data_IF_818090861441
#
_entry.id   IF_818090861441
#
_cell.length_a   1.000
_cell.length_b   1.000
_cell.length_c   1.000
_cell.angle_alpha   90.00
_cell.angle_beta   90.00
_cell.angle_gamma   90.00
#
_symmetry.space_group_name_H-M   'P 1'
#
loop_
_entity.id
_entity.type
_entity.pdbx_description
1 polymer ?
#
# COMPACT_ATOMS: atom_id res chain seq x y z
N UNK A 1 37.93 -4.96 3.38
CA UNK A 1 38.41 -3.41 3.40
C UNK A 1 38.37 -2.97 4.29
N UNK A 2 39.68 -2.77 5.34
CA UNK A 2 39.26 -2.04 6.67
C UNK A 2 38.77 -0.96 6.48
N UNK A 3 37.56 -0.47 7.04
CA UNK A 3 36.89 0.76 7.11
C UNK A 3 37.14 1.58 8.58
N UNK A 4 38.11 0.82 9.27
CA UNK A 4 37.59 1.62 10.69
C UNK A 4 38.44 2.43 11.14
N UNK A 5 39.17 3.35 10.18
CA UNK A 5 39.80 4.60 9.74
C UNK A 5 39.06 5.80 9.31
N UNK A 6 37.81 5.14 9.10
CA UNK A 6 36.45 5.62 8.39
C UNK A 6 34.84 6.04 9.08
N UNK A 7 35.55 5.10 10.53
CA UNK A 7 33.99 4.98 11.53
C UNK A 7 34.15 6.70 12.08
N UNK A 8 32.95 7.16 12.31
CA UNK A 8 32.93 8.25 12.68
C UNK A 8 32.87 8.64 14.47
N UNK A 9 33.39 9.56 15.34
CA UNK A 9 33.53 9.69 16.63
C UNK A 9 32.47 9.22 17.30
N UNK A 10 31.15 9.76 16.47
CA UNK A 10 29.54 9.43 17.47
C UNK A 10 29.04 8.49 17.03
N UNK A 11 28.98 7.29 17.59
CA UNK A 11 28.22 5.95 16.77
C UNK A 11 27.32 5.44 17.63
N UNK A 12 26.15 5.47 17.14
CA UNK A 12 25.40 4.96 17.90
C UNK A 12 25.20 3.42 17.70
N UNK A 13 25.13 2.63 19.15
CA UNK A 13 25.49 1.42 19.42
C UNK A 13 23.62 1.04 19.40
N UNK A 14 23.09 -0.25 18.51
CA UNK A 14 22.21 -0.54 18.69
C UNK A 14 21.68 -1.78 19.50
N UNK A 15 20.68 -1.16 20.15
CA UNK A 15 21.03 -2.24 21.64
C UNK A 15 21.05 -3.58 21.30
N UNK A 16 19.97 -4.14 20.28
CA UNK A 16 19.36 -5.14 20.16
C UNK A 16 20.44 -6.08 19.99
N UNK A 17 21.50 -6.13 19.30
CA UNK A 17 22.49 -6.65 18.25
C UNK A 17 23.87 -5.97 18.57
N UNK A 18 24.13 -5.11 19.29
CA UNK A 18 25.37 -4.66 19.84
C UNK A 18 26.02 -3.75 18.35
N UNK A 19 25.29 -3.40 17.20
CA UNK A 19 26.19 -3.32 16.18
C UNK A 19 26.20 -1.41 15.96
N UNK A 20 27.55 -1.30 15.56
CA UNK A 20 27.80 -0.07 15.57
C UNK A 20 27.00 0.41 14.11
N UNK A 21 26.36 1.25 14.40
CA UNK A 21 25.58 2.27 13.60
C UNK A 21 25.87 4.08 13.62
N UNK A 22 25.59 4.24 11.96
CA UNK A 22 25.89 6.08 12.43
C UNK A 22 24.05 6.48 12.60
N UNK A 23 24.27 7.60 13.32
CA UNK A 23 23.19 7.78 13.42
C UNK A 23 22.58 9.12 12.30
N UNK A 24 21.05 8.61 11.82
CA UNK A 24 20.91 9.85 10.77
C UNK A 24 21.56 10.62 10.26
N UNK A 25 21.73 11.73 10.69
CA UNK A 25 22.63 12.94 10.37
C UNK A 25 23.71 12.14 9.59
N UNK A 26 24.29 11.92 10.57
CA UNK A 26 25.85 11.04 10.19
C UNK A 26 25.51 10.45 8.96
N UNK A 27 24.63 9.57 8.90
CA UNK A 27 24.40 8.63 7.40
C UNK A 27 24.12 9.08 6.46
N UNK A 28 23.18 10.71 6.67
CA UNK A 28 23.23 10.82 5.52
C UNK A 28 24.50 12.18 5.32
N UNK A 29 24.69 12.41 5.91
CA UNK A 29 26.19 13.66 5.82
C UNK A 29 27.03 12.42 4.92
N UNK A 30 27.54 11.66 4.91
CA UNK A 30 28.14 11.02 5.03
C UNK A 30 27.75 9.67 3.90
N UNK A 31 26.46 9.52 2.90
CA UNK A 31 26.41 9.19 1.98
C UNK A 31 27.32 9.65 0.92
N UNK A 32 27.35 9.18 -0.25
CA UNK A 32 27.98 9.58 -1.33
C UNK A 32 26.62 10.12 -2.07
N UNK A 33 26.53 11.05 -3.01
CA UNK A 33 26.02 11.46 -4.07
C UNK A 33 25.37 10.18 -4.60
N UNK A 34 25.92 9.50 -4.85
CA UNK A 34 25.07 8.17 -5.96
C UNK A 34 23.95 7.30 -5.27
N UNK A 35 24.16 7.60 -3.63
CA UNK A 35 22.90 6.64 -3.03
C UNK A 35 22.21 7.72 -3.54
N UNK A 36 21.66 8.99 -3.51
CA UNK A 36 20.51 9.66 -3.43
C UNK A 36 19.90 9.17 -5.15
N UNK A 37 21.02 8.90 -5.76
CA UNK A 37 20.28 8.94 -7.73
C UNK A 37 20.14 7.75 -7.28
N UNK A 38 20.07 6.39 -7.14
CA UNK A 38 20.22 4.82 -7.15
C UNK A 38 19.53 4.52 -5.69
N UNK A 39 19.09 5.36 -4.83
CA UNK A 39 17.74 5.14 -4.04
C UNK A 39 17.06 5.97 -3.74
N UNK A 40 16.37 6.93 -4.54
CA UNK A 40 15.49 8.43 -3.69
C UNK A 40 14.99 7.77 -3.01
N UNK A 41 14.10 7.15 -3.16
CA UNK A 41 12.87 6.68 -1.69
C UNK A 41 13.49 6.59 -0.53
N UNK A 42 14.23 5.85 -0.73
CA UNK A 42 14.79 6.18 0.80
C UNK A 42 15.89 6.71 1.63
N UNK A 43 16.65 7.84 0.75
CA UNK A 43 17.36 9.47 0.78
C UNK A 43 16.44 9.86 1.61
N UNK A 44 14.96 10.33 0.59
CA UNK A 44 13.98 11.31 1.05
C UNK A 44 13.05 10.45 2.30
N UNK A 45 13.24 9.59 2.56
CA UNK A 45 12.39 8.76 4.03
C UNK A 45 12.90 9.40 5.09
N UNK A 46 14.52 8.95 4.59
CA UNK A 46 15.30 9.70 5.74
C UNK A 46 15.26 10.90 5.92
N UNK A 47 15.92 11.96 5.06
CA UNK A 47 15.43 13.36 5.13
C UNK A 47 14.50 13.90 5.65
N UNK A 48 12.90 12.99 5.41
CA UNK A 48 11.83 13.85 6.12
C UNK A 48 11.88 13.68 7.55
N UNK A 49 12.52 12.59 8.23
CA UNK A 49 12.58 12.38 10.30
C UNK A 49 13.68 13.24 10.96
N UNK A 50 14.32 14.10 9.68
CA UNK A 50 15.19 15.44 10.01
C UNK A 50 14.62 16.49 10.57
N UNK A 51 14.00 16.50 12.15
CA UNK A 51 13.43 17.78 12.54
C UNK A 51 14.05 18.69 13.25
N UNK A 52 15.39 18.99 12.53
CA UNK A 52 16.35 19.96 13.23
C UNK A 52 17.21 19.81 11.96
N UNK A 53 18.08 21.29 12.30
CA UNK A 53 19.71 20.69 11.68
C UNK A 53 20.88 20.91 12.26
N UNK A 54 20.32 20.91 13.74
CA UNK A 54 21.41 21.20 14.41
C UNK A 54 22.41 19.80 14.69
N UNK A 55 22.31 18.77 14.67
CA UNK A 55 23.33 17.99 14.31
C UNK A 55 23.96 17.51 13.42
N UNK A 56 23.06 17.80 11.78
CA UNK A 56 24.23 17.94 10.95
C UNK A 56 24.80 19.02 10.41
N UNK A 57 24.73 20.02 11.01
CA UNK A 57 25.43 21.39 11.54
C UNK A 57 26.93 21.11 12.05
N UNK A 58 26.28 20.31 13.20
CA UNK A 58 27.81 19.88 13.99
C UNK A 58 28.87 18.64 13.21
N UNK A 59 28.16 18.21 12.87
CA UNK A 59 29.22 17.24 11.39
C UNK A 59 29.82 17.64 10.18
N UNK A 60 28.62 18.81 9.67
CA UNK A 60 29.97 19.70 8.91
C UNK A 60 30.68 20.86 9.24
N UNK A 61 30.44 21.18 10.30
CA UNK A 61 31.33 22.48 10.63
C UNK A 61 32.93 21.57 11.28
N UNK A 62 32.22 20.70 12.22
CA UNK A 62 33.69 19.50 12.57
C UNK A 62 34.29 19.51 11.60
N UNK A 63 33.88 19.08 10.69
CA UNK A 63 35.12 18.27 9.63
C UNK A 63 35.09 19.95 8.47
N UNK A 64 34.44 20.71 8.85
CA UNK A 64 34.70 21.90 7.79
C UNK A 64 34.55 21.44 5.66
N UNK A 65 33.50 20.63 6.03
CA UNK A 65 33.28 19.85 4.41
C UNK A 65 32.17 20.53 3.62
N UNK A 66 32.53 21.60 3.23
CA UNK A 66 31.53 22.17 1.90
C UNK A 66 31.17 21.22 1.27
N UNK A 67 31.58 20.58 0.51
CA UNK A 67 31.10 19.67 -0.44
C UNK A 67 29.54 18.61 0.15
N UNK A 68 29.82 18.27 1.30
CA UNK A 68 28.41 17.51 1.64
C UNK A 68 27.35 18.60 2.39
N UNK A 69 27.85 19.68 2.91
CA UNK A 69 27.19 20.37 3.56
C UNK A 69 26.08 20.80 2.06
N UNK A 70 26.58 21.62 1.06
CA UNK A 70 26.13 21.97 0.03
C UNK A 70 25.15 20.63 -0.11
N UNK A 71 25.42 19.57 -0.75
CA UNK A 71 24.25 18.12 -1.04
C UNK A 71 23.35 18.16 0.31
N UNK A 72 23.44 18.30 0.92
CA UNK A 72 22.03 18.10 2.16
C UNK A 72 21.49 19.12 1.87
N UNK A 73 22.25 20.29 2.03
CA UNK A 73 21.31 21.79 1.53
C UNK A 73 20.26 21.63 0.30
N UNK A 74 21.06 21.22 -0.82
CA UNK A 74 20.19 20.88 -1.82
C UNK A 74 19.13 19.73 -1.61
N UNK A 75 19.75 18.78 -0.88
CA UNK A 75 18.87 17.41 -1.19
C UNK A 75 17.56 17.84 0.01
N UNK A 76 17.87 18.92 1.19
CA UNK A 76 16.60 19.31 2.04
C UNK A 76 16.06 20.28 1.16
N UNK A 77 16.47 21.17 0.32
CA UNK A 77 15.41 22.12 -0.76
C UNK A 77 14.31 20.97 -1.06
N UNK A 78 15.30 20.27 -2.10
CA UNK A 78 14.50 19.18 -2.83
C UNK A 78 13.30 18.72 -1.82
N UNK A 79 13.50 18.17 -0.78
CA UNK A 79 12.62 17.69 0.41
C UNK A 79 11.46 19.22 0.85
N UNK A 80 11.47 20.26 0.49
CA UNK A 80 10.72 21.58 1.02
C UNK A 80 10.84 21.89 2.24
N UNK A 81 12.43 21.51 2.77
CA UNK A 81 12.38 21.82 4.00
C UNK A 81 13.88 22.58 4.27
N UNK A 82 13.57 24.20 3.41
CA UNK A 82 14.13 24.84 3.14
C UNK A 82 14.58 25.53 4.41
N UNK A 83 14.11 26.05 5.29
CA UNK A 83 14.76 26.70 6.25
C UNK A 83 15.53 25.59 7.06
N UNK A 84 15.71 24.72 7.04
CA UNK A 84 16.87 23.83 7.72
C UNK A 84 18.40 23.73 6.79
N UNK A 85 18.12 23.92 5.50
CA UNK A 85 19.11 23.90 4.45
C UNK A 85 19.63 26.01 4.55
N UNK A 86 18.84 26.69 5.16
CA UNK A 86 19.19 28.08 5.33
C UNK A 86 19.73 28.12 6.60
N UNK A 87 19.35 27.21 7.83
CA UNK A 87 20.41 27.08 9.14
C UNK A 87 22.03 26.92 8.91
N UNK A 88 22.00 25.72 8.18
CA UNK A 88 22.80 25.22 8.10
C UNK A 88 24.17 26.27 6.88
N UNK A 89 23.15 26.57 5.83
CA UNK A 89 24.57 27.48 5.00
C UNK A 89 24.49 28.71 6.20
N UNK A 90 23.69 29.27 6.86
CA UNK A 90 24.13 30.74 7.06
C UNK A 90 25.25 30.41 8.49
N UNK A 91 25.02 29.06 8.73
CA UNK A 91 26.18 28.55 9.76
C UNK A 91 27.57 28.91 9.42
N UNK A 92 27.44 27.64 8.20
CA UNK A 92 28.48 27.52 7.54
C UNK A 92 29.05 28.86 7.32
N UNK A 93 28.18 29.96 6.22
CA UNK A 93 29.13 31.35 6.24
C UNK A 93 29.40 31.88 7.27
N UNK A 94 29.17 32.21 8.54
CA UNK A 94 29.60 32.18 9.89
C UNK A 94 31.12 32.12 9.99
N UNK A 95 31.20 30.79 10.04
CA UNK A 95 32.39 30.10 10.26
C UNK A 95 33.45 30.55 8.93
N UNK A 96 32.96 31.07 7.94
CA UNK A 96 33.55 31.62 6.42
C UNK A 96 33.98 30.91 5.42
N UNK A 97 33.06 29.99 5.57
CA UNK A 97 32.58 28.83 4.44
C UNK A 97 31.39 29.31 3.53
N UNK A 98 32.08 29.38 1.70
CA UNK A 98 30.94 29.60 1.34
C UNK A 98 30.72 28.12 0.38
N UNK A 99 28.77 28.30 0.57
CA UNK A 99 28.49 26.42 0.12
C UNK A 99 28.15 27.29 -1.19
N UNK A 100 28.09 26.08 -1.79
CA UNK A 100 27.49 25.92 -3.33
C UNK A 100 26.30 25.12 -3.49
N UNK A 101 25.18 25.41 -2.95
CA UNK A 101 24.00 24.16 -3.11
C UNK A 101 24.08 23.43 -4.27
N UNK A 102 24.09 21.74 -4.25
CA UNK A 102 23.83 21.22 -5.46
C UNK A 102 22.58 20.04 -5.06
N UNK A 103 21.37 20.18 -5.80
CA UNK A 103 20.73 19.10 -5.85
C UNK A 103 20.97 17.27 -6.03
N UNK A 104 21.31 16.70 -5.18
CA UNK A 104 21.47 15.29 -5.22
C UNK A 104 20.30 14.38 -5.96
N UNK A 105 19.34 14.98 -6.06
CA UNK A 105 18.26 14.14 -6.42
C UNK A 105 18.35 14.51 -8.50
N UNK A 106 18.03 13.84 -9.17
CA UNK A 106 17.58 14.08 -10.74
C UNK A 106 16.17 14.45 -10.94
N UNK A 107 15.09 14.08 -10.11
CA UNK A 107 13.67 14.90 -10.08
C UNK A 107 13.14 15.64 -8.55
N UNK A 108 12.34 16.60 -8.89
CA UNK A 108 11.99 17.24 -7.67
C UNK A 108 10.99 16.38 -6.76
N UNK A 109 11.27 16.41 -5.51
CA UNK A 109 10.15 15.30 -4.65
C UNK A 109 8.41 16.12 -5.12
N UNK A 110 7.80 14.93 -5.33
CA UNK A 110 6.39 15.67 -4.32
C UNK A 110 6.23 16.08 -3.36
N UNK A 111 5.48 17.11 -3.17
CA UNK A 111 5.34 17.76 -1.61
C UNK A 111 4.72 16.99 -0.67
N UNK A 112 5.94 16.77 0.38
CA UNK A 112 4.68 15.96 1.27
C UNK A 112 5.17 17.04 2.98
N UNK A 113 4.42 17.82 2.71
CA UNK A 113 4.68 19.09 3.80
C UNK A 113 3.53 18.78 4.53
N UNK A 114 2.75 17.72 5.16
CA UNK A 114 2.30 17.40 6.01
C UNK A 114 2.04 15.66 6.90
N UNK A 115 3.23 15.29 6.55
CA UNK A 115 3.39 14.32 6.70
C UNK A 115 4.24 13.40 7.72
N UNK A 116 3.91 13.69 9.42
CA UNK A 116 4.88 13.03 10.21
C UNK A 116 5.33 12.02 10.07
N UNK A 117 4.47 10.50 9.68
CA UNK A 117 5.33 9.46 9.83
C UNK A 117 6.48 9.17 8.69
N UNK A 118 7.59 8.45 9.06
CA UNK A 118 8.34 8.46 7.80
C UNK A 118 7.85 7.00 7.23
N UNK A 119 7.15 5.90 7.65
CA UNK A 119 6.51 5.02 7.00
C UNK A 119 5.35 5.62 6.16
N UNK A 120 4.91 6.76 6.21
CA UNK A 120 4.07 7.52 5.34
C UNK A 120 4.17 8.33 4.30
N UNK A 121 5.68 8.72 4.51
CA UNK A 121 6.09 9.43 3.43
C UNK A 121 6.90 8.51 2.43
N UNK A 122 7.02 7.35 3.31
CA UNK A 122 7.75 6.42 1.90
C UNK A 122 6.20 5.55 1.22
N UNK A 123 5.15 5.35 1.71
CA UNK A 123 4.04 5.27 1.15
C UNK A 123 3.66 6.26 -0.24
N UNK A 124 3.90 7.49 0.61
CA UNK A 124 3.41 8.33 -0.31
C UNK A 124 4.01 8.76 -1.69
N UNK A 125 5.50 8.39 -1.25
CA UNK A 125 6.83 8.18 -2.19
C UNK A 125 6.49 7.34 -3.37
N UNK A 126 6.45 5.87 -2.84
CA UNK A 126 6.19 4.51 -3.50
C UNK A 126 5.32 4.56 -4.10
N UNK A 127 4.05 4.89 -4.17
CA UNK A 127 3.02 5.26 -4.62
C UNK A 127 3.02 6.50 -5.76
N UNK A 128 3.62 7.04 -5.69
CA UNK A 128 3.89 7.81 -7.17
C UNK A 128 4.86 7.65 -7.72
N UNK A 129 6.02 6.82 -7.32
CA UNK A 129 6.76 6.23 -8.14
C UNK A 129 6.75 5.02 -9.31
N UNK A 130 5.17 3.86 -8.37
CA UNK A 130 4.34 3.56 -9.04
C UNK A 130 3.48 3.39 -9.84
N UNK A 131 2.60 4.74 -9.35
CA UNK A 131 1.94 5.51 -10.64
C UNK A 131 2.40 5.32 -11.71
N UNK A 132 4.19 6.37 -11.66
CA UNK A 132 4.73 6.62 -12.91
C UNK A 132 4.94 5.55 -13.59
N UNK A 133 5.31 4.32 -13.13
CA UNK A 133 5.17 2.81 -13.46
C UNK A 133 4.02 2.76 -14.53
N UNK A 134 3.23 2.82 -13.84
CA UNK A 134 1.81 2.30 -14.63
C UNK A 134 1.74 2.85 -15.27
N UNK A 135 1.71 4.45 -15.50
CA UNK A 135 1.44 5.34 -16.46
C UNK A 135 2.53 5.38 -18.22
N UNK A 136 3.63 4.94 -17.48
CA UNK A 136 4.55 4.59 -18.81
C UNK A 136 4.16 3.12 -19.71
N UNK A 137 3.40 2.38 -18.69
CA UNK A 137 2.91 1.29 -19.79
C UNK A 137 2.05 1.58 -20.89
N UNK A 138 1.19 2.85 -21.18
CA UNK A 138 0.71 3.05 -21.81
C UNK A 138 -0.75 2.19 -21.80
N UNK A 139 -1.35 1.32 -20.87
CA UNK A 139 -2.29 0.91 -20.72
C UNK A 139 -3.78 1.71 -21.09
N UNK A 140 -3.88 1.27 -22.48
CA UNK A 140 -5.28 1.64 -22.70
C UNK A 140 -6.22 0.64 -22.65
N UNK A 141 -7.69 1.46 -21.86
CA UNK A 141 -9.10 0.09 -21.48
C UNK A 141 -10.23 1.00 -22.49
N UNK A 142 -11.43 0.56 -22.64
CA UNK A 142 -12.65 1.32 -23.17
C UNK A 142 -13.11 1.63 -22.00
N UNK A 143 -13.72 2.58 -21.50
CA UNK A 143 -14.93 2.92 -20.66
C UNK A 143 -15.88 2.01 -21.13
N UNK A 144 -16.96 1.45 -20.39
CA UNK A 144 -18.08 0.61 -21.17
C UNK A 144 -19.15 1.62 -20.59
N UNK A 145 -19.43 1.71 -18.92
CA UNK A 145 -21.00 2.30 -18.92
C UNK A 145 -20.42 2.47 -17.10
N UNK A 146 -20.96 3.78 -16.90
CA UNK A 146 -21.23 3.87 -15.42
C UNK A 146 -22.44 4.28 -14.85
N UNK A 147 -23.36 4.40 -15.53
CA UNK A 147 -24.87 3.76 -15.35
C UNK A 147 -25.14 2.22 -14.22
N UNK A 148 -25.39 3.09 -13.35
CA UNK A 148 -25.64 2.77 -11.77
C UNK A 148 -26.82 1.13 -11.96
N UNK A 149 -27.99 0.86 -12.21
CA UNK A 149 -28.61 0.27 -12.93
C UNK A 149 -27.57 -1.17 -13.16
N UNK A 150 -27.08 -0.89 -14.89
CA UNK A 150 -26.22 -1.47 -15.47
C UNK A 150 -25.28 -1.86 -14.72
N UNK A 151 -24.39 -1.38 -14.12
CA UNK A 151 -23.14 -1.78 -12.94
C UNK A 151 -23.50 -2.38 -11.90
N UNK A 152 -24.65 -2.42 -11.29
CA UNK A 152 -25.07 -2.78 -10.44
C UNK A 152 -26.04 -4.83 -10.77
N UNK A 153 -26.09 -4.84 -11.86
CA UNK A 153 -26.71 -5.87 -12.63
C UNK A 153 -25.36 -6.65 -13.22
N UNK A 154 -24.49 -6.23 -13.85
CA UNK A 154 -23.03 -6.81 -13.91
C UNK A 154 -22.57 -7.32 -12.53
N UNK A 155 -22.50 -6.50 -12.12
CA UNK A 155 -21.72 -7.14 -9.98
C UNK A 155 -22.54 -8.38 -9.84
N UNK A 156 -23.73 -8.51 -9.72
CA UNK A 156 -24.62 -9.60 -9.26
C UNK A 156 -24.35 -10.79 -10.40
N UNK A 157 -24.11 -10.66 -11.63
CA UNK A 157 -24.19 -11.78 -12.65
C UNK A 157 -22.48 -12.23 -12.31
N UNK A 158 -21.38 -11.71 -11.97
CA UNK A 158 -20.34 -12.03 -11.73
C UNK A 158 -20.20 -12.89 -9.95
N UNK A 159 -20.86 -12.55 -9.44
CA UNK A 159 -20.86 -12.88 -8.05
C UNK A 159 -20.24 -14.36 -7.86
N UNK A 160 -21.28 -15.28 -8.40
CA UNK A 160 -20.84 -16.44 -8.29
C UNK A 160 -19.70 -16.96 -8.35
N UNK A 161 -19.14 -16.42 -9.54
CA UNK A 161 -17.70 -16.97 -10.52
C UNK A 161 -16.77 -16.15 -9.50
N UNK A 162 -16.66 -14.54 -9.04
CA UNK A 162 -15.81 -14.48 -8.43
C UNK A 162 -15.45 -14.49 -7.06
N UNK A 163 -16.56 -15.13 -5.96
CA UNK A 163 -16.80 -15.18 -4.71
C UNK A 163 -16.08 -17.03 -5.08
N UNK A 164 -16.11 -17.99 -5.96
CA UNK A 164 -15.52 -19.06 -6.38
C UNK A 164 -14.22 -18.90 -6.24
N UNK A 165 -13.57 -18.13 -7.26
CA UNK A 165 -12.32 -17.55 -7.47
C UNK A 165 -11.49 -16.78 -6.40
N UNK A 166 -11.97 -16.08 -5.48
CA UNK A 166 -11.51 -14.95 -4.84
C UNK A 166 -11.31 -15.83 -2.77
N UNK A 167 -12.32 -17.14 -2.88
CA UNK A 167 -11.94 -17.42 -2.03
C UNK A 167 -11.17 -18.79 -2.37
N UNK A 168 -10.66 -19.63 -3.74
CA UNK A 168 -10.16 -20.73 -3.50
C UNK A 168 -8.64 -19.73 -3.90
N UNK A 169 -8.45 -18.96 -3.98
CA UNK A 169 -7.11 -18.03 -3.78
C UNK A 169 -6.35 -17.61 -2.49
N UNK A 170 -7.95 -17.62 -1.60
CA UNK A 170 -7.22 -18.11 -0.31
C UNK A 170 -6.85 -19.25 0.60
N UNK A 171 -7.33 -20.35 -0.44
CA UNK A 171 -7.04 -21.88 -0.18
C UNK A 171 -8.51 -22.93 0.44
N UNK A 172 -9.51 -21.68 0.90
CA UNK A 172 -10.68 -21.88 0.98
C UNK A 172 -11.60 -22.90 -0.24
N UNK A 173 -11.91 -24.38 0.36
CA UNK A 173 -12.56 -25.37 -0.53
C UNK A 173 -14.25 -24.94 -0.96
N UNK A 174 -14.14 -24.30 -1.74
CA UNK A 174 -15.45 -23.82 -1.95
C UNK A 174 -16.43 -24.30 -3.48
N UNK A 175 -17.53 -24.48 -3.86
CA UNK A 175 -17.99 -24.57 -5.29
C UNK A 175 -18.89 -23.79 -5.47
N UNK A 176 -19.64 -24.07 -6.76
CA UNK A 176 -20.39 -22.84 -7.20
C UNK A 176 -21.87 -23.08 -6.66
N UNK A 177 -21.79 -24.56 -6.39
CA UNK A 177 -23.38 -24.87 -5.58
C UNK A 177 -23.35 -24.83 -4.34
N UNK A 178 -21.81 -24.36 -3.72
CA UNK A 178 -21.89 -24.49 -2.41
C UNK A 178 -22.54 -22.68 -1.99
N UNK A 179 -21.42 -21.90 -2.76
CA UNK A 179 -21.79 -20.30 -2.76
C UNK A 179 -23.73 -19.81 -2.95
N UNK A 180 -24.03 -20.88 -4.24
CA UNK A 180 -25.71 -20.41 -4.73
C UNK A 180 -26.68 -20.75 -3.26
N UNK A 181 -26.02 -22.16 -2.91
CA UNK A 181 -27.06 -22.11 -1.44
C UNK A 181 -26.94 -21.94 -0.68
N UNK A 182 -25.50 -21.01 -0.22
CA UNK A 182 -25.21 -20.03 0.86
C UNK A 182 -26.09 -18.44 0.34
N UNK A 183 -25.56 -17.95 -0.62
CA UNK A 183 -26.51 -16.90 -1.38
C UNK A 183 -27.94 -16.93 -1.35
N UNK A 184 -28.82 -18.23 -1.58
CA UNK A 184 -29.96 -18.10 -1.78
C UNK A 184 -30.44 -18.76 -0.02
N UNK A 185 -30.07 -18.48 1.19
CA UNK A 185 -30.21 -19.13 2.39
C UNK A 185 -30.50 -20.30 2.62
N UNK A 186 -30.39 -21.10 1.76
CA UNK A 186 -30.40 -22.91 1.49
C UNK A 186 -29.52 -23.65 2.40
N UNK A 187 -28.36 -23.04 2.96
CA UNK A 187 -27.51 -23.51 3.78
C UNK A 187 -28.15 -23.80 5.51
N UNK A 188 -27.64 -24.55 5.92
CA UNK A 188 -28.34 -25.23 7.25
C UNK A 188 -26.72 -25.27 7.59
N UNK A 189 -26.15 -24.72 9.09
CA UNK A 189 -25.21 -25.23 9.55
C UNK A 189 -25.72 -26.62 10.81
N UNK A 190 -26.54 -27.02 11.09
CA UNK A 190 -26.64 -27.96 11.89
C UNK A 190 -26.60 -29.60 11.04
N UNK A 191 -26.44 -28.71 9.75
CA UNK A 191 -26.32 -30.40 8.96
C UNK A 191 -25.35 -30.98 7.82
N UNK A 192 -23.99 -30.16 8.86
CA UNK A 192 -22.95 -30.30 8.14
C UNK A 192 -21.61 -30.73 9.39
N UNK A 193 -21.80 -31.97 9.50
CA UNK A 193 -20.69 -32.81 11.11
C UNK A 193 -19.49 -32.70 11.00
N UNK A 194 -18.41 -31.58 9.35
CA UNK A 194 -17.62 -31.87 9.23
C UNK A 194 -16.84 -30.04 9.55
N UNK A 195 -16.10 -30.09 10.31
CA UNK A 195 -15.64 -28.42 10.84
C UNK A 195 -14.82 -28.01 9.82
N UNK A 196 -14.10 -28.55 8.60
CA UNK A 196 -13.63 -27.67 6.80
C UNK A 196 -14.94 -27.61 6.63
N UNK A 197 -15.99 -28.35 6.35
CA UNK A 197 -17.12 -27.71 5.36
C UNK A 197 -17.93 -26.32 6.11
N UNK A 198 -18.19 -26.87 7.36
CA UNK A 198 -18.76 -25.82 7.82
C UNK A 198 -17.89 -24.29 7.88
N UNK A 199 -16.49 -24.07 7.94
CA UNK A 199 -15.45 -23.68 7.66
C UNK A 199 -15.87 -22.73 6.39
N UNK A 200 -16.11 -23.52 5.00
CA UNK A 200 -16.37 -22.88 3.81
C UNK A 200 -17.34 -22.40 3.78
N UNK A 201 -18.22 -22.96 4.25
CA UNK A 201 -19.38 -22.55 4.41
C UNK A 201 -19.93 -21.11 5.14
N UNK A 202 -19.04 -20.55 6.16
CA UNK A 202 -19.16 -19.50 6.59
C UNK A 202 -18.00 -18.42 6.06
N UNK A 203 -16.93 -18.88 5.62
CA UNK A 203 -16.02 -17.88 4.25
C UNK A 203 -17.20 -17.68 3.57
N UNK A 204 -17.80 -18.23 2.34
CA UNK A 204 -18.88 -18.20 1.50
C UNK A 204 -19.93 -17.34 1.97
N UNK A 205 -20.50 -17.58 3.12
CA UNK A 205 -21.76 -16.82 3.80
C UNK A 205 -20.95 -15.01 3.73
N UNK A 206 -19.78 -15.05 4.53
CA UNK A 206 -19.08 -14.00 4.97
C UNK A 206 -18.88 -12.68 3.99
N UNK A 207 -18.32 -13.67 2.54
CA UNK A 207 -17.76 -12.82 0.92
C UNK A 207 -19.21 -12.74 0.91
N UNK A 208 -20.58 -13.23 0.79
CA UNK A 208 -21.63 -12.48 0.29
C UNK A 208 -22.07 -11.44 1.02
N UNK A 209 -22.19 -11.43 2.18
CA UNK A 209 -22.48 -10.18 3.40
C UNK A 209 -21.35 -9.12 2.84
N UNK A 210 -20.11 -9.48 2.48
CA UNK A 210 -19.20 -8.31 1.94
C UNK A 210 -19.60 -7.97 0.74
N UNK A 211 -20.06 -8.92 -0.30
CA UNK A 211 -20.15 -8.20 -1.23
C UNK A 211 -21.49 -7.52 -1.24
N UNK A 212 -22.64 -7.62 -0.63
CA UNK A 212 -23.34 -6.57 -0.46
C UNK A 212 -23.32 -5.34 -0.27
N UNK A 213 -22.37 -5.39 1.07
CA UNK A 213 -21.65 -3.92 1.02
C UNK A 213 -21.09 -3.54 -0.14
N UNK A 214 -20.15 -4.15 -0.41
CA UNK A 214 -19.38 -3.31 -1.09
C UNK A 214 -20.82 -2.88 -2.67
N UNK A 215 -21.67 -3.38 -2.90
CA UNK A 215 -22.51 -3.25 -4.08
C UNK A 215 -23.49 -1.66 -3.54
N UNK A 216 -23.64 -1.85 -1.90
CA UNK A 216 -24.30 -0.58 -1.50
C UNK A 216 -23.25 0.93 -1.81
N UNK A 217 -22.29 0.33 -1.77
CA UNK A 217 -20.35 1.64 -1.82
C UNK A 217 -20.65 1.87 -3.12
N UNK A 218 -20.76 0.98 -4.11
CA UNK A 218 -20.70 1.26 -5.59
C UNK A 218 -21.95 1.98 -5.96
N UNK A 219 -23.13 1.82 -5.29
CA UNK A 219 -24.41 2.40 -5.74
C UNK A 219 -24.39 3.57 -5.20
N UNK A 220 -23.94 4.04 -3.91
CA UNK A 220 -23.11 5.29 -3.02
C UNK A 220 -22.19 6.27 -4.11
N UNK A 221 -21.19 5.40 -3.94
CA UNK A 221 -20.37 6.11 -5.32
C UNK A 221 -20.66 7.12 -6.78
N UNK A 222 -22.03 5.94 -7.63
CA UNK A 222 -22.29 6.05 -8.56
C UNK A 222 -23.17 7.33 -8.72
N UNK A 223 -24.08 7.36 -7.47
CA UNK A 223 -24.71 8.91 -7.53
C UNK A 223 -24.00 10.29 -7.31
N UNK A 224 -22.81 10.03 -7.31
CA UNK A 224 -22.21 11.51 -7.16
C UNK A 224 -20.93 11.71 -6.16
N UNK A 225 -20.34 10.61 -5.48
CA UNK A 225 -19.37 10.98 -4.49
C UNK A 225 -18.01 10.03 -5.01
N UNK A 226 -17.07 10.58 -3.98
CA UNK A 226 -15.77 10.29 -4.18
C UNK A 226 -15.41 8.65 -4.10
N UNK A 227 -14.73 8.18 -5.31
CA UNK A 227 -14.72 6.83 -5.41
C UNK A 227 -13.81 6.38 -3.98
N UNK A 228 -12.88 6.83 -3.89
CA UNK A 228 -11.82 6.59 -2.80
C UNK A 228 -12.16 7.05 -1.65
N UNK A 229 -12.90 8.12 -1.47
CA UNK A 229 -12.95 8.54 -0.01
C UNK A 229 -14.21 7.68 0.60
N UNK A 230 -15.56 7.05 -0.22
CA UNK A 230 -16.31 6.28 -0.01
C UNK A 230 -15.59 4.90 1.10
N UNK A 231 -14.88 4.35 -0.20
CA UNK A 231 -13.72 3.39 0.08
C UNK A 231 -13.25 3.55 1.45
N UNK A 232 -12.55 4.11 1.68
CA UNK A 232 -11.77 4.37 2.72
C UNK A 232 -12.78 4.80 4.06
N UNK A 233 -14.33 4.89 3.74
CA UNK A 233 -14.68 5.06 5.49
C UNK A 233 -15.60 3.69 5.24
N UNK A 234 -15.43 2.77 4.35
CA UNK A 234 -16.68 1.65 4.32
C UNK A 234 -15.64 0.23 4.43
N UNK A 235 -14.50 0.00 3.92
CA UNK A 235 -13.86 -0.89 3.80
C UNK A 235 -13.20 -1.44 5.11
N UNK A 236 -13.62 -1.06 6.51
CA UNK A 236 -13.66 -1.56 7.40
C UNK A 236 -15.22 -2.21 7.82
N UNK A 237 -16.12 -1.80 6.91
CA UNK A 237 -17.40 -2.88 7.25
C UNK A 237 -17.45 -4.17 5.87
N UNK A 238 -16.82 -3.76 5.23
CA UNK A 238 -16.42 -4.96 4.02
C UNK A 238 -15.21 -6.07 4.97
N UNK A 239 -14.73 -5.68 5.46
CA UNK A 239 -13.84 -6.76 6.23
C UNK A 239 -14.44 -7.04 7.29
N UNK A 240 -15.12 -6.42 8.26
CA UNK A 240 -16.31 -7.32 9.25
C UNK A 240 -17.55 -8.07 8.73
N UNK A 241 -18.03 -8.02 7.78
CA UNK A 241 -19.17 -8.78 6.98
C UNK A 241 -18.50 -10.02 6.58
N UNK A 242 -16.91 -10.55 6.01
CA UNK A 242 -16.22 -11.00 6.17
C UNK A 242 -16.39 -12.33 7.31
N UNK A 243 -16.41 -11.72 7.93
CA UNK A 243 -15.97 -12.77 9.54
C UNK A 243 -17.15 -12.57 10.13
N UNK A 244 -18.28 -11.91 9.88
CA UNK A 244 -19.69 -11.60 10.76
C UNK A 244 -20.10 -13.24 11.06
N UNK A 245 -20.03 -14.21 10.22
CA UNK A 245 -21.01 -15.60 10.19
C UNK A 245 -19.95 -16.10 11.05
N UNK A 246 -18.47 -16.02 11.26
CA UNK A 246 -17.98 -16.67 12.12
C UNK A 246 -17.94 -16.24 13.39
N UNK A 247 -18.31 -14.75 13.66
CA UNK A 247 -19.07 -14.24 15.31
C UNK A 247 -19.85 -15.26 15.72
N UNK A 248 -21.06 -15.29 14.89
CA UNK A 248 -22.32 -15.68 15.08
C UNK A 248 -22.15 -16.95 15.90
N UNK A 249 -21.06 -17.66 14.43
CA UNK A 249 -21.01 -19.29 15.11
C UNK A 249 -20.16 -19.34 16.35
N UNK A 250 -19.32 -18.61 16.90
CA UNK A 250 -18.78 -17.89 18.09
C UNK A 250 -16.92 -18.70 17.79
N UNK A 251 -16.66 -18.42 16.35
CA UNK A 251 -15.44 -19.20 16.16
C UNK A 251 -14.38 -17.96 16.64
N UNK A 252 -14.82 -17.18 16.39
CA UNK A 252 -13.89 -15.89 16.50
C UNK A 252 -15.16 -14.30 17.22
N UNK A 253 -14.27 -13.95 18.37
CA UNK A 253 -14.49 -12.73 19.33
C UNK A 253 -14.96 -11.33 18.27
N UNK A 254 -16.21 -11.02 18.68
CA UNK A 254 -16.21 -9.33 17.97
C UNK A 254 -14.72 -8.45 18.22
N UNK A 255 -14.28 -8.61 19.49
CA UNK A 255 -13.34 -7.88 19.81
C UNK A 255 -11.90 -8.10 18.70
N UNK A 256 -11.78 -9.04 18.15
CA UNK A 256 -11.20 -9.58 17.05
C UNK A 256 -10.92 -9.03 15.81
N UNK A 257 -11.97 -8.22 15.89
CA UNK A 257 -12.27 -7.34 14.33
C UNK A 257 -12.43 -6.26 14.13
N UNK A 258 -11.82 -6.03 15.84
CA UNK A 258 -11.90 -4.05 16.10
C UNK A 258 -10.37 -3.22 15.89
N UNK A 259 -10.53 -2.64 14.76
CA UNK A 259 -9.69 -1.65 13.88
C UNK A 259 -8.20 -2.78 13.35
N UNK A 260 -7.44 -1.70 13.61
CA UNK A 260 -6.03 -2.85 12.58
C UNK A 260 -5.74 -3.55 13.49
N UNK A 261 -4.76 -4.66 13.18
CA UNK A 261 -4.20 -5.75 13.85
C UNK A 261 -3.57 -5.24 14.96
N UNK A 262 -2.86 -5.57 16.33
CA UNK A 262 -2.38 -5.59 17.33
C UNK A 262 -0.89 -6.21 17.10
N UNK A 263 -0.63 -7.26 16.49
CA UNK A 263 0.74 -8.14 16.30
C UNK A 263 0.87 -8.41 14.80
N UNK A 264 2.32 -8.45 14.85
CA UNK A 264 3.20 -8.65 13.56
C UNK A 264 2.59 -9.86 12.78
N UNK A 265 2.53 -9.92 11.74
CA UNK A 265 2.37 -11.06 10.78
C UNK A 265 3.35 -10.99 9.54
N UNK A 266 3.50 -12.42 9.17
CA UNK A 266 4.37 -12.59 7.81
C UNK A 266 3.03 -13.32 6.97
N UNK A 267 3.65 -12.72 5.82
CA UNK A 267 2.92 -13.52 4.37
C UNK A 267 3.92 -15.27 3.99
N UNK A 268 2.83 -16.14 3.75
CA UNK A 268 3.64 -16.92 3.69
C UNK A 268 4.40 -17.37 2.06
N UNK A 269 5.43 -17.68 2.50
CA UNK A 269 6.40 -17.56 1.18
C UNK A 269 6.44 -16.24 0.54
N UNK A 270 6.71 -15.30 1.01
CA UNK A 270 7.03 -14.17 0.79
C UNK A 270 8.29 -13.33 1.61
N UNK A 271 8.96 -12.81 0.72
CA UNK A 271 10.40 -11.95 1.12
C UNK A 271 9.49 -10.92 1.81
N UNK A 272 8.45 -10.52 1.27
CA UNK A 272 8.04 -9.37 1.70
C UNK A 272 7.45 -9.17 3.66
N UNK A 273 7.97 -8.45 4.36
CA UNK A 273 7.50 -8.52 5.85
C UNK A 273 6.66 -7.07 5.69
N UNK A 274 4.99 -7.82 6.18
CA UNK A 274 4.20 -6.14 6.12
C UNK A 274 4.54 -5.56 7.59
N UNK A 275 3.91 -4.20 7.71
CA UNK A 275 4.66 -3.19 8.45
C UNK A 275 3.97 -3.52 9.85
N UNK A 276 5.29 -3.23 11.18
CA UNK A 276 4.40 -3.24 12.20
C UNK A 276 3.17 -2.44 12.92
N UNK A 277 2.68 -2.99 13.69
CA UNK A 277 1.52 -2.28 14.36
C UNK A 277 1.12 -1.12 14.19
N UNK A 278 2.19 -0.21 14.66
CA UNK A 278 2.41 0.89 15.00
C UNK A 278 2.47 1.37 13.58
N UNK A 279 3.41 1.22 12.74
CA UNK A 279 3.28 1.19 11.04
C UNK A 279 1.46 1.14 10.69
N UNK A 280 1.50 0.49 10.65
CA UNK A 280 -0.09 0.77 9.87
C UNK A 280 -1.22 1.61 10.36
N UNK A 281 -1.23 2.17 11.58
CA UNK A 281 -2.19 3.10 12.18
C UNK A 281 -1.46 4.38 11.59
N UNK A 282 -0.40 4.61 11.93
CA UNK A 282 0.09 5.31 10.79
C UNK A 282 0.20 5.90 9.23
N UNK A 283 0.27 4.94 8.85
CA UNK A 283 0.31 4.47 7.37
C UNK A 283 -1.12 4.65 6.38
N UNK A 284 -2.29 3.96 7.16
CA UNK A 284 -3.79 4.04 6.62
C UNK A 284 -4.43 5.51 6.79
N UNK A 285 -4.10 6.43 7.26
CA UNK A 285 -4.79 7.64 7.43
C UNK A 285 -3.92 8.22 5.65
N UNK A 286 -2.91 7.84 5.61
CA UNK A 286 -1.87 8.83 4.41
C UNK A 286 -2.67 7.40 3.39
N UNK A 287 -3.02 6.18 3.28
CA UNK A 287 -3.26 4.96 2.28
C UNK A 287 -4.59 6.02 1.95
N UNK A 288 -5.47 6.39 2.65
CA UNK A 288 -6.95 6.53 2.65
C UNK A 288 -6.76 8.08 1.97
N UNK A 289 -6.01 9.18 2.17
CA UNK A 289 -5.60 10.03 1.36
C UNK A 289 -5.03 9.86 -0.18
N UNK A 290 -4.68 9.16 -0.44
CA UNK A 290 -4.05 8.87 -1.77
C UNK A 290 -4.85 7.99 -2.51
N UNK A 291 -5.81 7.51 -2.04
CA UNK A 291 -6.74 6.73 -2.59
C UNK A 291 -7.84 7.69 -3.03
N UNK A 292 -8.45 8.77 -2.02
CA UNK A 292 -9.05 9.86 -2.28
C UNK A 292 -8.60 10.74 -3.35
N UNK A 293 -7.50 10.86 -3.21
CA UNK A 293 -6.80 11.73 -4.14
C UNK A 293 -6.56 11.39 -5.56
N UNK A 294 -6.59 10.36 -6.33
CA UNK A 294 -6.05 9.46 -7.12
C UNK A 294 -6.82 9.87 -7.98
N UNK A 295 -6.61 10.69 -9.29
CA UNK A 295 -7.72 10.57 -10.15
C UNK A 295 -7.77 9.84 -11.53
N UNK A 296 -6.42 8.90 -11.90
CA UNK A 296 -6.52 8.14 -12.42
C UNK A 296 -7.15 6.52 -12.35
N UNK A 297 -7.94 6.25 -12.82
CA UNK A 297 -8.88 5.60 -12.34
C UNK A 297 -8.02 3.90 -12.23
N UNK A 298 -7.54 3.89 -13.21
CA UNK A 298 -6.43 2.53 -12.99
C UNK A 298 -5.47 1.92 -12.50
N UNK A 299 -5.14 3.24 -12.44
CA UNK A 299 -3.49 3.48 -11.35
C UNK A 299 -4.44 3.40 -9.86
N UNK A 300 -5.26 3.70 -9.48
CA UNK A 300 -6.28 3.98 -8.54
C UNK A 300 -6.61 2.51 -7.70
N UNK A 301 -7.35 2.08 -9.05
CA UNK A 301 -7.56 0.61 -8.79
C UNK A 301 -6.21 -0.25 -8.38
N UNK A 302 -5.18 -0.65 -9.55
CA UNK A 302 -4.02 -1.01 -9.26
C UNK A 302 -3.56 -0.74 -7.60
N UNK A 303 -3.06 0.64 -7.58
CA UNK A 303 -2.34 1.11 -5.87
C UNK A 303 -2.94 0.67 -5.27
N UNK A 304 -4.79 0.78 -5.29
CA UNK A 304 -5.56 0.69 -3.67
C UNK A 304 -5.16 -0.93 -3.23
N UNK A 305 -5.32 -1.68 -4.31
CA UNK A 305 -5.18 -3.40 -4.29
C UNK A 305 -3.92 -3.34 -3.63
N UNK A 306 -2.60 -3.20 -4.48
CA UNK A 306 -1.31 -3.30 -4.18
C UNK A 306 -0.96 -2.71 -2.88
N UNK A 307 -1.46 -1.66 -2.47
CA UNK A 307 -0.98 -1.01 -1.44
C UNK A 307 -1.49 -1.38 0.31
N UNK A 308 -3.02 -1.75 0.01
CA UNK A 308 -3.39 -2.78 1.07
C UNK A 308 -2.86 -3.77 1.51
N UNK A 309 -2.46 -4.85 -0.10
CA UNK A 309 -1.71 -5.91 0.44
C UNK A 309 -0.23 -5.77 1.50
N UNK A 310 -0.26 -4.37 0.70
CA UNK A 310 1.36 -4.32 0.94
C UNK A 310 1.47 -3.66 2.59
N UNK A 311 0.44 -2.95 3.01
CA UNK A 311 0.10 -2.83 4.35
C UNK A 311 -0.21 -3.98 5.58
N UNK A 312 -1.13 -4.46 4.65
CA UNK A 312 -2.01 -5.80 5.41
C UNK A 312 -2.40 -5.02 6.79
N UNK A 313 -3.36 -4.24 6.34
CA UNK A 313 -3.82 -4.06 7.96
C UNK A 313 -4.18 -4.73 9.07
N UNK A 314 -4.88 -5.95 8.76
CA UNK A 314 -5.62 -6.70 9.16
C UNK A 314 -5.06 -8.31 9.25
N UNK A 315 -5.65 -9.07 10.97
CA UNK A 315 -4.81 -10.04 10.63
C UNK A 315 -5.35 -11.38 9.89
N UNK A 316 -6.28 -11.31 9.35
CA UNK A 316 -6.71 -12.19 7.94
C UNK A 316 -7.30 -11.15 7.15
N UNK A 317 -8.18 -11.73 5.81
CA UNK A 317 -8.77 -11.10 4.98
C UNK A 317 -8.57 -10.10 4.19
N UNK A 318 -7.37 -9.30 4.16
CA UNK A 318 -7.12 -8.90 3.19
C UNK A 318 -6.92 -8.60 1.84
N UNK A 319 -6.87 -10.01 1.19
CA UNK A 319 -6.35 -10.56 0.03
C UNK A 319 -8.13 -10.12 -0.62
N UNK A 320 -9.23 -10.36 0.27
CA UNK A 320 -10.47 -10.30 0.49
C UNK A 320 -10.89 -8.78 -0.25
N UNK A 321 -10.45 -8.43 0.58
CA UNK A 321 -10.35 -6.93 1.20
C UNK A 321 -10.19 -5.85 -0.43
N UNK A 322 -8.86 -6.07 -0.54
CA UNK A 322 -7.99 -5.85 -1.61
C UNK A 322 -8.79 -5.74 -2.79
N UNK A 323 -9.40 -7.01 -2.86
CA UNK A 323 -9.64 -6.89 -4.44
C UNK A 323 -11.31 -6.45 -4.32
N UNK A 324 -11.89 -6.26 -3.33
CA UNK A 324 -13.05 -5.28 -3.29
C UNK A 324 -12.76 -4.08 -3.49
N UNK A 325 -11.81 -3.51 -3.16
CA UNK A 325 -10.88 -2.30 -3.12
C UNK A 325 -11.22 -1.88 -4.81
N UNK A 326 -9.74 -2.92 -5.55
CA UNK A 326 -10.00 -2.77 -6.73
C UNK A 326 -10.93 -3.07 -7.81
N UNK A 327 -11.64 -3.94 -6.93
CA UNK A 327 -13.20 -3.46 -8.38
C UNK A 327 -14.00 -2.56 -8.09
N UNK A 328 -14.21 -2.26 -6.53
CA UNK A 328 -15.05 -1.05 -6.65
C UNK A 328 -14.28 0.41 -7.47
N UNK A 329 -13.12 0.59 -7.58
CA UNK A 329 -12.51 1.26 -8.07
C UNK A 329 -12.79 1.05 -9.94
N UNK A 330 -12.63 -0.18 -10.25
CA UNK A 330 -13.04 -0.03 -11.64
C UNK A 330 -14.24 0.10 -12.09
N UNK A 331 -15.16 -0.82 -11.48
CA UNK A 331 -16.54 -0.57 -11.85
C UNK A 331 -17.20 1.14 -11.79
N UNK A 332 -16.91 1.94 -10.97
CA UNK A 332 -17.35 3.03 -10.99
C UNK A 332 -16.36 3.71 -11.87
N UNK A 333 -15.62 3.68 -12.20
CA UNK A 333 -15.11 3.84 -13.58
C UNK A 333 -15.29 3.95 -15.04
N UNK A 334 -16.22 2.83 -15.01
CA UNK A 334 -17.06 1.97 -16.15
C UNK A 334 -15.91 1.35 -16.64
N UNK A 335 -15.32 0.60 -16.39
CA UNK A 335 -14.55 -0.40 -16.23
C UNK A 335 -15.18 -1.90 -15.79
N UNK A 336 -14.88 -3.22 -16.38
CA UNK A 336 -15.67 -4.32 -15.51
C UNK A 336 -15.47 -4.78 -14.09
N UNK A 337 -16.30 -5.40 -13.94
CA UNK A 337 -16.12 -6.39 -12.40
C UNK A 337 -14.79 -6.79 -12.97
N UNK A 338 -13.25 -7.37 -12.30
CA UNK A 338 -12.59 -7.74 -12.96
C UNK A 338 -12.07 -8.96 -11.79
N UNK A 339 -12.09 -10.77 -12.33
CA UNK A 339 -11.59 -11.76 -11.60
C UNK A 339 -10.47 -12.49 -11.71
N UNK A 340 -10.06 -12.56 -10.52
CA UNK A 340 -8.68 -13.07 -10.59
C UNK A 340 -8.98 -14.40 -10.53
N UNK A 341 -8.74 -15.32 -11.65
CA UNK A 341 -8.97 -16.70 -11.43
C UNK A 341 -8.04 -17.47 -10.70
N UNK A 342 -8.08 -18.48 -10.15
CA UNK A 342 -7.41 -18.79 -9.60
C UNK A 342 -5.98 -19.82 -9.78
N UNK A 343 -6.44 -20.32 -11.04
CA UNK A 343 -5.61 -20.79 -11.89
C UNK A 343 -4.32 -20.24 -12.24
N UNK A 344 -4.54 -19.00 -12.09
CA UNK A 344 -3.24 -17.42 -12.16
C UNK A 344 -2.82 -16.81 -10.93
N UNK A 345 -3.00 -18.05 -9.76
CA UNK A 345 -3.05 -17.36 -8.04
C UNK A 345 -1.20 -17.19 -8.59
N UNK A 346 -0.54 -18.48 -8.95
CA UNK A 346 1.11 -18.22 -8.55
C UNK A 346 1.75 -17.06 -9.10
N UNK A 347 1.39 -16.58 -10.63
CA UNK A 347 0.94 -15.58 -11.74
C UNK A 347 0.77 -14.22 -10.42
N UNK A 348 -0.08 -13.99 -10.02
CA UNK A 348 -0.89 -12.67 -9.23
C UNK A 348 0.01 -12.88 -7.69
N UNK A 349 0.43 -13.67 -7.19
CA UNK A 349 1.53 -13.90 -6.10
C UNK A 349 2.51 -13.20 -6.46
N UNK A 350 3.17 -13.55 -7.67
CA UNK A 350 4.50 -13.31 -8.07
C UNK A 350 4.55 -11.81 -8.38
N UNK A 351 3.96 -11.46 -9.17
CA UNK A 351 3.64 -9.77 -9.66
C UNK A 351 3.58 -9.06 -8.22
N UNK A 352 2.38 -9.43 -6.85
CA UNK A 352 2.60 -8.85 -5.68
C UNK A 352 3.62 -8.78 -5.01
N UNK A 353 4.82 -10.13 -5.37
CA UNK A 353 5.56 -9.79 -4.46
C UNK A 353 7.22 -9.44 -4.82
N UNK A 354 7.33 -9.13 -6.35
CA UNK A 354 8.12 -8.39 -6.93
C UNK A 354 7.25 -6.96 -6.85
N UNK A 355 6.52 -6.67 -6.83
CA UNK A 355 6.44 -5.06 -6.07
C UNK A 355 6.65 -4.55 -5.18
N UNK A 356 6.41 -5.83 -4.39
CA UNK A 356 6.92 -5.24 -2.53
C UNK A 356 8.62 -5.42 -2.06
N UNK A 357 9.09 -5.95 -2.99
CA UNK A 357 10.50 -6.40 -3.05
C UNK A 357 10.90 -5.73 -3.68
N UNK A 358 10.91 -5.82 -4.53
CA UNK A 358 11.96 -5.17 -5.84
C UNK A 358 11.15 -3.31 -6.15
N UNK A 359 9.85 -3.07 -5.71
CA UNK A 359 9.31 -1.71 -6.10
C UNK A 359 8.89 -1.83 -7.39
N UNK A 360 9.02 -2.61 -8.50
CA UNK A 360 8.32 -2.84 -9.96
C UNK A 360 6.70 -3.82 -9.68
N UNK A 361 5.94 -2.31 -9.89
CA UNK A 361 4.58 -2.48 -10.07
C UNK A 361 3.97 -3.18 -11.78
N UNK A 362 4.94 -2.85 -12.85
CA UNK A 362 4.76 -3.36 -14.16
C UNK A 362 4.01 -4.51 -14.38
N UNK A 363 4.57 -5.33 -13.73
CA UNK A 363 4.29 -6.88 -14.05
C UNK A 363 2.69 -7.24 -13.04
N UNK A 364 2.41 -6.91 -12.56
CA UNK A 364 1.15 -6.42 -11.19
C UNK A 364 0.23 -5.85 -12.52
N UNK A 365 0.41 -4.31 -12.64
CA UNK A 365 -0.56 -3.38 -13.57
C UNK A 365 -0.41 -4.65 -14.92
N UNK A 366 0.37 -5.12 -15.88
CA UNK A 366 0.13 -5.73 -17.04
C UNK A 366 -0.78 -6.80 -16.62
N UNK A 367 -0.49 -7.49 -15.65
CA UNK A 367 -1.32 -8.63 -15.33
C UNK A 367 -3.30 -8.48 -14.98
N UNK A 368 -3.21 -6.89 -14.14
CA UNK A 368 -4.47 -6.79 -14.01
C UNK A 368 -5.49 -6.41 -15.59
N UNK A 369 -4.40 -5.58 -15.83
CA UNK A 369 -4.50 -4.81 -16.99
C UNK A 369 -4.79 -6.25 -18.37
N UNK A 370 -4.12 -7.02 -18.41
CA UNK A 370 -4.66 -8.09 -18.99
C UNK A 370 -6.50 -8.84 -18.82
N UNK A 371 -6.52 -8.78 -17.79
CA UNK A 371 -7.87 -9.34 -16.82
C UNK A 371 -8.91 -8.54 -17.35
N UNK A 372 -8.55 -7.33 -17.04
CA UNK A 372 -9.85 -6.34 -17.50
C UNK A 372 -9.76 -6.44 -19.00
N UNK A 373 -8.91 -6.56 -19.55
CA UNK A 373 -9.11 -6.34 -21.35
C UNK A 373 -10.25 -7.20 -21.85
N UNK A 374 -9.60 -8.84 -21.35
CA UNK A 374 -10.43 -9.64 -21.18
C UNK A 374 -11.64 -9.70 -21.29
N UNK A 375 -11.85 -9.55 -19.89
CA UNK A 375 -13.56 -8.86 -18.73
C UNK A 375 -14.65 -8.65 -19.81
N UNK A 376 -14.12 -7.19 -20.61
CA UNK A 376 -14.30 -6.20 -22.06
C UNK A 376 -14.69 -6.78 -22.64
N UNK A 377 -14.15 -7.73 -23.56
CA UNK A 377 -14.89 -8.84 -24.68
C UNK A 377 -15.87 -9.67 -24.11
N UNK A 378 -16.30 -10.02 -23.05
CA UNK A 378 -17.32 -11.08 -22.65
C UNK A 378 -18.38 -10.21 -22.21
N UNK A 379 -18.30 -8.96 -22.16
CA UNK A 379 -19.30 -8.48 -21.79
C UNK A 379 -20.28 -7.86 -22.79
#
# INVERSE_FOLDING_TARGET
>A
MDISAALPKNVYVEPRYGIRLYTLAEALVFCTPQYFISDPLNARTCLSQLTDASEIIKIVADEGNTTRASRICGALRNMGKGEMADEISSFMQRLGYKLREEDPFKEKSPLIDTIQSPYSVRTALMWTEMKKQIQSLDLKLQVSSTDKDIVLANMETNYIKDSYHSLSIEGYRVTEELIEKVRDGNWDPTDNERDTEQKNALAARGYYQAFEAVKESVGTILTNNNAGETVANDFDKWHFELFQPCITAGIIKPSDLVGYRNHQVYIRNSKHTPLSPDAVRAVMPTFCELLAKEEDALARAILGHFFFVYIHPYMDGNGRTARFIMNTMLVTAGLPWTIIPVEKRKDYMSALEKASVERDISDFAKFIHTLISKAQVEL
#
